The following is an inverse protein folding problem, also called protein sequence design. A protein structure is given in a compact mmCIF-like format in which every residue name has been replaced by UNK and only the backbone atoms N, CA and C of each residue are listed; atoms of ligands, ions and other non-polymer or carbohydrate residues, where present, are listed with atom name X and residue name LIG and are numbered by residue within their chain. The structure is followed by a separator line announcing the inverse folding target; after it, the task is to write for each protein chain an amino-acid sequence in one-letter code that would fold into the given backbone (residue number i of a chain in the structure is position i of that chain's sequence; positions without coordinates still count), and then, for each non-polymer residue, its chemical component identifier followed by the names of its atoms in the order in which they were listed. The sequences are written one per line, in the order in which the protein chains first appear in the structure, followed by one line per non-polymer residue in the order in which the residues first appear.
data_IF_985725972850
#
_entry.id   IF_985725972850
#
_cell.length_a   1.000
_cell.length_b   1.000
_cell.length_c   1.000
_cell.angle_alpha   90.00
_cell.angle_beta   90.00
_cell.angle_gamma   90.00
#
_symmetry.space_group_name_H-M   'P 1'
#
loop_
_entity.id
_entity.type
_entity.pdbx_description
1 polymer ?
#
# COMPACT_ATOMS: atom_id res chain seq x y z
N UNK A 1 -19.80 32.68 -25.11
CA UNK A 1 -19.46 31.25 -24.18
C UNK A 1 -17.51 31.11 -24.83
N UNK A 2 -17.18 31.89 -24.11
CA UNK A 2 -15.67 31.62 -24.21
C UNK A 2 -14.96 30.52 -23.43
N UNK A 3 -14.42 29.58 -24.09
CA UNK A 3 -13.69 28.25 -23.79
C UNK A 3 -12.28 28.65 -22.94
N UNK A 4 -12.21 28.54 -21.69
CA UNK A 4 -10.89 28.55 -20.67
C UNK A 4 -9.99 27.28 -21.13
N UNK A 5 -9.06 27.89 -21.83
CA UNK A 5 -8.12 27.09 -22.02
C UNK A 5 -6.72 26.67 -21.11
N UNK A 6 -6.85 25.45 -20.76
CA UNK A 6 -5.70 24.96 -19.77
C UNK A 6 -4.58 25.48 -20.23
N UNK A 7 -4.09 26.29 -18.90
CA UNK A 7 -2.27 27.02 -19.33
C UNK A 7 -1.46 26.03 -18.50
N UNK A 8 -0.87 24.87 -19.31
CA UNK A 8 0.30 23.99 -18.97
C UNK A 8 1.61 25.19 -18.92
N UNK A 9 1.26 26.23 -18.55
CA UNK A 9 2.89 27.21 -18.21
C UNK A 9 3.92 25.90 -17.17
N UNK A 10 4.66 25.28 -18.17
CA UNK A 10 6.06 24.95 -17.69
C UNK A 10 6.79 25.82 -16.53
N UNK A 11 6.69 26.32 -15.52
CA UNK A 11 7.67 27.07 -15.11
C UNK A 11 8.89 26.63 -15.32
N UNK A 12 9.46 27.47 -15.66
CA UNK A 12 11.67 26.80 -15.08
C UNK A 12 11.57 27.17 -13.76
N UNK A 13 12.33 26.42 -13.28
CA UNK A 13 13.20 26.22 -12.14
C UNK A 13 14.04 27.91 -11.91
N UNK A 14 14.63 27.54 -12.92
CA UNK A 14 15.94 29.03 -13.41
C UNK A 14 15.86 30.45 -13.01
N UNK A 15 14.09 30.63 -14.04
CA UNK A 15 13.52 31.78 -13.95
C UNK A 15 12.28 31.97 -12.57
N UNK A 16 12.20 30.92 -11.84
CA UNK A 16 11.42 31.14 -10.68
C UNK A 16 12.87 31.52 -9.49
N UNK A 17 13.86 31.07 -9.62
CA UNK A 17 14.96 31.57 -8.42
C UNK A 17 15.51 33.04 -8.78
N UNK A 18 15.72 33.47 -9.73
CA UNK A 18 16.34 34.94 -10.76
C UNK A 18 15.35 35.53 -10.16
N UNK A 19 14.31 35.25 -10.19
CA UNK A 19 12.63 36.77 -9.50
C UNK A 19 13.17 36.35 -8.09
N UNK A 20 13.20 35.05 -7.47
CA UNK A 20 13.32 34.94 -5.80
C UNK A 20 14.49 35.60 -5.17
N UNK A 21 16.00 36.09 -5.75
CA UNK A 21 17.06 36.83 -5.79
C UNK A 21 16.47 38.20 -5.80
N UNK A 22 15.54 38.51 -6.68
CA UNK A 22 15.12 40.35 -6.65
C UNK A 22 14.50 40.34 -5.11
N UNK A 23 13.62 39.67 -4.37
CA UNK A 23 12.97 39.89 -3.68
C UNK A 23 13.33 39.89 -2.38
N UNK A 24 12.59 41.26 -1.35
CA UNK A 24 13.44 41.27 -0.43
C UNK A 24 13.32 40.02 0.85
N UNK A 25 14.06 40.48 1.79
CA UNK A 25 14.38 38.83 2.97
C UNK A 25 13.11 38.65 3.19
N UNK A 26 11.88 39.46 3.58
CA UNK A 26 10.70 39.31 4.12
C UNK A 26 9.66 38.44 3.34
N UNK A 27 9.80 38.69 1.76
CA UNK A 27 9.23 38.38 0.89
C UNK A 27 9.79 36.79 0.51
N UNK A 28 10.87 36.65 0.70
CA UNK A 28 11.67 35.41 0.62
C UNK A 28 11.46 34.53 1.28
N UNK A 29 11.21 34.88 2.68
CA UNK A 29 10.57 34.18 4.14
C UNK A 29 9.03 33.43 3.67
N UNK A 30 8.53 34.46 3.57
CA UNK A 30 6.80 34.36 3.04
C UNK A 30 6.99 33.44 1.84
N UNK A 31 7.46 33.51 0.56
CA UNK A 31 8.11 32.55 -0.41
C UNK A 31 8.23 31.07 0.41
N UNK A 32 9.59 31.06 1.53
CA UNK A 32 9.50 29.88 1.70
C UNK A 32 8.51 28.96 2.18
N UNK A 33 7.71 29.41 3.06
CA UNK A 33 6.61 29.08 3.88
C UNK A 33 5.53 29.04 2.80
N UNK A 34 5.02 29.21 1.90
CA UNK A 34 4.13 29.00 0.71
C UNK A 34 4.75 27.52 0.12
N UNK A 35 5.91 27.52 -0.33
CA UNK A 35 6.81 26.61 -1.13
C UNK A 35 6.39 25.11 -0.18
N UNK A 36 6.95 25.51 1.00
CA UNK A 36 7.40 24.45 2.35
C UNK A 36 5.72 23.46 2.28
N UNK A 37 4.25 24.46 2.35
CA UNK A 37 3.22 24.07 2.53
C UNK A 37 2.47 23.32 0.91
N UNK A 38 3.10 24.05 -0.12
CA UNK A 38 3.14 23.26 -1.20
C UNK A 38 3.73 21.59 -1.44
N UNK A 39 5.15 21.88 -0.68
CA UNK A 39 5.61 20.41 -1.00
C UNK A 39 5.13 19.30 -0.26
N UNK A 40 4.52 19.83 1.55
CA UNK A 40 3.90 19.23 2.12
C UNK A 40 2.56 18.60 1.82
N UNK A 41 2.10 19.08 1.21
CA UNK A 41 0.80 18.60 0.56
C UNK A 41 0.69 17.69 -0.26
N UNK A 42 2.12 17.98 -1.47
CA UNK A 42 2.47 16.58 -2.31
C UNK A 42 2.76 15.63 -1.73
N UNK A 43 3.81 15.81 -0.51
CA UNK A 43 3.94 14.45 0.11
C UNK A 43 3.04 13.83 0.70
N UNK A 44 1.78 14.55 1.46
CA UNK A 44 0.61 14.31 2.11
C UNK A 44 0.33 13.45 1.14
N UNK A 45 -0.26 13.69 0.24
CA UNK A 45 -1.46 13.15 -1.48
C UNK A 45 -0.29 12.02 -1.83
N UNK A 46 1.13 11.60 -2.14
CA UNK A 46 1.49 10.97 -2.43
C UNK A 46 1.38 9.83 -1.09
N UNK A 47 1.76 9.78 0.15
CA UNK A 47 1.25 8.97 1.37
C UNK A 47 -0.28 8.45 1.27
N UNK A 48 -0.80 9.25 1.20
CA UNK A 48 -2.80 9.03 1.69
C UNK A 48 -3.20 8.14 0.35
N UNK A 49 -1.98 8.43 -1.36
CA UNK A 49 -2.40 7.55 -2.27
C UNK A 49 -1.67 6.18 -2.04
N UNK A 50 -0.77 6.26 -1.62
CA UNK A 50 0.43 4.72 -1.11
C UNK A 50 -0.17 3.81 -0.29
N UNK A 51 -0.92 4.82 0.84
CA UNK A 51 -1.65 3.87 1.43
C UNK A 51 -2.63 3.53 1.11
N UNK A 52 -3.56 3.54 0.49
CA UNK A 52 -4.86 3.23 0.14
C UNK A 52 -4.68 2.07 -0.86
N UNK A 53 -3.51 2.49 -1.99
CA UNK A 53 -2.80 1.43 -2.53
C UNK A 53 -2.60 0.13 -1.73
N UNK A 54 -1.97 0.54 -0.47
CA UNK A 54 -1.71 -1.07 0.31
C UNK A 54 -2.44 -1.44 0.85
N UNK A 55 -3.76 -0.45 1.45
CA UNK A 55 -4.76 -1.45 1.90
C UNK A 55 -5.68 -2.48 1.32
N UNK A 56 -5.38 -1.61 -0.38
CA UNK A 56 -6.20 -2.54 -1.38
C UNK A 56 -5.40 -3.88 -1.32
N UNK A 57 -4.08 -3.60 -1.90
CA UNK A 57 -3.34 -4.96 -1.84
C UNK A 57 -3.14 -5.99 -0.18
N UNK A 58 -3.55 -5.14 0.71
CA UNK A 58 -3.33 -6.19 1.81
C UNK A 58 -4.96 -7.15 1.50
N UNK A 59 -5.69 -6.74 1.56
CA UNK A 59 -7.58 -6.98 0.96
C UNK A 59 -7.06 -8.36 -0.33
N UNK A 60 -6.28 -8.04 -1.02
CA UNK A 60 -6.41 -8.83 -1.85
C UNK A 60 -5.21 -9.71 -2.51
N UNK A 61 -4.47 -9.78 -1.56
CA UNK A 61 -3.33 -10.85 -1.26
C UNK A 61 -3.89 -12.03 0.20
N UNK A 62 -5.05 -12.55 -0.88
CA UNK A 62 -5.46 -13.91 -0.14
C UNK A 62 -6.35 -14.90 -1.76
N UNK A 63 -6.08 -16.08 -1.58
CA UNK A 63 -6.59 -16.86 -2.30
C UNK A 63 -8.24 -16.54 -2.94
N UNK A 64 -8.29 -16.84 -4.23
CA UNK A 64 -9.61 -16.22 -4.88
C UNK A 64 -10.73 -17.35 -4.30
N UNK A 65 -11.86 -17.00 -3.59
CA UNK A 65 -12.94 -17.68 -3.11
C UNK A 65 -13.37 -19.26 -3.67
N UNK A 66 -13.14 -19.37 -5.19
CA UNK A 66 -13.02 -20.63 -5.76
C UNK A 66 -11.80 -21.37 -5.12
N UNK A 67 -10.44 -21.13 -5.07
CA UNK A 67 -9.62 -21.05 -4.29
C UNK A 67 -9.77 -22.01 -2.88
N UNK A 68 -9.95 -21.06 -2.10
CA UNK A 68 -9.80 -21.39 -1.06
C UNK A 68 -11.32 -22.24 -0.34
N UNK A 69 -12.00 -22.69 -1.22
CA UNK A 69 -13.56 -23.03 -0.73
C UNK A 69 -12.70 -24.81 -1.15
N UNK A 70 -11.75 -24.61 -2.44
CA UNK A 70 -11.38 -25.94 -3.14
C UNK A 70 -10.42 -26.55 -1.56
N UNK A 71 -9.56 -25.41 -1.12
CA UNK A 71 -8.44 -25.73 0.00
C UNK A 71 -9.24 -26.32 1.17
N UNK A 72 -10.21 -25.54 1.39
CA UNK A 72 -11.04 -26.51 2.31
C UNK A 72 -11.81 -27.72 2.54
N UNK A 73 -11.86 -27.79 1.30
CA UNK A 73 -12.82 -29.07 0.82
C UNK A 73 -11.87 -30.26 1.05
N UNK A 74 -10.37 -30.43 0.46
CA UNK A 74 -9.03 -30.90 0.48
C UNK A 74 -8.93 -31.10 2.08
N UNK A 75 -8.45 -29.99 2.39
CA UNK A 75 -8.28 -30.34 3.95
C UNK A 75 -8.94 -31.32 4.39
N UNK A 76 -10.58 -31.15 4.55
CA UNK A 76 -11.14 -32.11 5.42
C UNK A 76 -11.16 -33.25 4.81
N UNK A 77 -11.10 -33.30 3.17
CA UNK A 77 -10.79 -34.98 2.85
C UNK A 77 -9.60 -35.50 3.60
N UNK A 78 -8.56 -34.50 3.36
CA UNK A 78 -7.28 -34.99 4.00
C UNK A 78 -7.44 -35.51 5.80
N UNK A 79 -8.13 -35.39 6.30
CA UNK A 79 -8.66 -35.25 7.77
C UNK A 79 -9.19 -36.72 7.95
N UNK A 80 -10.34 -36.92 6.93
CA UNK A 80 -11.60 -38.01 7.03
C UNK A 80 -10.36 -39.22 6.29
N UNK A 81 -8.96 -38.83 5.52
CA UNK A 81 -8.39 -40.11 5.17
C UNK A 81 -8.75 -40.54 3.98
N UNK A 82 -10.51 -39.41 3.13
CA UNK A 82 -10.74 -39.90 2.16
C UNK A 82 -10.10 -39.22 0.70
N UNK A 83 -8.97 -38.32 1.08
CA UNK A 83 -8.19 -37.65 -0.21
C UNK A 83 -7.42 -38.25 -1.24
N UNK A 84 -7.39 -38.31 -2.42
CA UNK A 84 -6.81 -38.58 -3.26
C UNK A 84 -5.45 -38.34 -3.57
N UNK A 85 -4.41 -39.19 -4.16
CA UNK A 85 -3.41 -38.94 -4.67
C UNK A 85 -3.15 -37.93 -4.98
N UNK A 86 -4.20 -37.77 -6.26
CA UNK A 86 -4.28 -36.41 -7.18
C UNK A 86 -4.37 -35.21 -6.31
N UNK A 87 -5.64 -35.23 -5.36
CA UNK A 87 -6.65 -34.47 -4.35
C UNK A 87 -5.26 -33.76 -3.54
N UNK A 88 -4.30 -34.86 -3.08
CA UNK A 88 -3.40 -34.66 -1.91
C UNK A 88 -2.30 -33.36 -2.73
N UNK A 89 -1.87 -33.48 -4.37
CA UNK A 89 -1.01 -32.97 -4.81
C UNK A 89 -1.76 -31.44 -5.05
N UNK A 90 -2.86 -31.47 -5.59
CA UNK A 90 -3.96 -29.95 -5.53
C UNK A 90 -3.85 -29.69 -4.24
N UNK A 91 -3.91 -30.01 -3.11
CA UNK A 91 -3.70 -29.62 -1.61
C UNK A 91 -2.28 -28.83 -1.34
N UNK A 92 -1.37 -29.36 -1.91
CA UNK A 92 -0.19 -28.80 -1.59
C UNK A 92 0.09 -27.46 -2.43
N UNK A 93 -0.25 -27.86 -3.82
CA UNK A 93 -0.13 -26.52 -4.54
C UNK A 93 -0.63 -25.81 -4.50
N UNK A 94 -2.31 -25.50 -3.78
CA UNK A 94 -3.10 -24.27 -2.71
C UNK A 94 -2.02 -23.98 -1.92
N UNK A 95 -1.77 -24.69 -1.03
CA UNK A 95 -1.13 -24.60 0.18
C UNK A 95 0.21 -23.80 0.01
N UNK A 96 1.07 -23.77 -1.35
CA UNK A 96 2.46 -23.07 -1.72
C UNK A 96 1.79 -21.53 -2.18
N UNK A 97 0.35 -21.49 -2.70
CA UNK A 97 -0.12 -20.23 -3.40
C UNK A 97 -0.56 -19.71 -2.33
N UNK A 98 -1.43 -20.14 -1.33
CA UNK A 98 -1.48 -18.83 0.54
C UNK A 98 -0.80 -18.68 0.76
N UNK A 99 0.72 -19.60 1.38
CA UNK A 99 1.93 -19.22 1.78
C UNK A 99 2.60 -18.10 0.78
N UNK A 100 2.61 -17.95 -0.36
CA UNK A 100 2.88 -16.92 -0.95
C UNK A 100 2.49 -15.36 -1.38
N UNK A 101 0.91 -15.58 -1.23
CA UNK A 101 0.47 -14.36 -0.75
C UNK A 101 0.34 -14.01 0.50
N UNK A 102 0.68 -14.83 1.83
CA UNK A 102 0.36 -14.37 3.04
C UNK A 102 2.03 -13.88 3.27
N UNK A 103 2.80 -14.12 2.63
CA UNK A 103 4.59 -13.21 2.44
C UNK A 103 4.12 -11.94 1.57
N UNK A 104 3.32 -11.80 0.94
CA UNK A 104 3.43 -10.96 -0.01
C UNK A 104 2.94 -10.13 1.13
N UNK A 105 1.63 -10.37 1.73
CA UNK A 105 0.91 -9.64 2.32
C UNK A 105 1.33 -8.48 3.94
N UNK A 106 2.63 -9.97 4.52
CA UNK A 106 3.72 -9.33 5.07
C UNK A 106 4.33 -8.30 4.63
N UNK A 107 5.03 -8.32 3.60
CA UNK A 107 5.71 -6.94 3.06
C UNK A 107 4.56 -5.58 2.79
N UNK A 108 3.62 -6.09 2.57
CA UNK A 108 2.52 -4.75 2.68
C UNK A 108 2.66 -4.19 4.01
N UNK A 109 2.13 -5.13 4.71
CA UNK A 109 1.91 -4.45 6.28
C UNK A 109 3.01 -3.96 7.04
N UNK A 110 4.34 -3.99 6.52
CA UNK A 110 5.87 -3.73 6.72
C UNK A 110 5.55 -2.31 6.10
N UNK A 111 5.26 -2.12 5.09
CA UNK A 111 5.21 -1.25 4.53
C UNK A 111 4.17 -0.08 4.97
N UNK A 112 3.19 -0.73 5.35
CA UNK A 112 2.09 0.19 5.91
C UNK A 112 2.61 0.86 6.95
N UNK A 113 3.39 -0.15 8.06
CA UNK A 113 3.89 0.57 9.67
C UNK A 113 4.87 1.43 8.95
N UNK A 114 5.45 1.63 8.16
CA UNK A 114 6.53 2.56 8.31
C UNK A 114 6.14 3.67 7.60
N UNK A 115 4.96 3.51 6.71
CA UNK A 115 3.89 4.39 6.66
C UNK A 115 2.97 5.80 7.28
N UNK A 116 2.91 4.74 7.98
CA UNK A 116 2.22 5.48 9.97
C UNK A 116 2.65 5.83 10.45
N UNK A 117 4.12 5.14 10.68
CA UNK A 117 5.15 5.63 12.03
C UNK A 117 4.24 4.33 13.07
N UNK A 118 3.74 3.30 12.68
CA UNK A 118 3.79 2.29 13.53
C UNK A 118 4.49 0.88 14.06
N UNK A 119 4.57 0.05 14.95
CA UNK A 119 5.15 -1.09 14.90
C UNK A 119 4.25 -2.09 13.88
N UNK A 120 4.62 -3.31 13.15
CA UNK A 120 3.67 -4.01 12.55
C UNK A 120 2.78 -4.77 13.37
N UNK A 121 3.06 -5.26 14.62
CA UNK A 121 2.22 -5.65 15.22
C UNK A 121 0.82 -4.86 15.57
N UNK A 122 1.39 -3.31 15.94
CA UNK A 122 0.03 -2.06 16.03
C UNK A 122 -0.64 -1.69 14.79
N UNK A 123 -0.09 -1.87 13.52
CA UNK A 123 -0.79 -2.04 12.44
C UNK A 123 -1.83 -3.09 12.44
N UNK A 124 -1.22 -4.34 12.76
CA UNK A 124 -2.38 -6.05 12.74
C UNK A 124 -2.98 -5.91 13.42
N UNK A 125 -3.03 -4.88 14.93
CA UNK A 125 -4.06 -5.01 15.96
C UNK A 125 -5.26 -4.00 15.31
N UNK A 126 -4.76 -2.68 14.84
CA UNK A 126 -5.85 -1.81 14.42
C UNK A 126 -6.79 -2.48 12.83
N UNK A 127 -6.05 -3.07 12.41
CA UNK A 127 -6.68 -4.09 11.11
C UNK A 127 -7.61 -5.51 11.72
N UNK A 128 -7.61 -5.96 12.90
CA UNK A 128 -8.19 -6.81 13.71
C UNK A 128 -7.26 -8.31 13.19
N UNK A 129 -6.24 -8.14 12.58
CA UNK A 129 -5.43 -9.36 12.43
C UNK A 129 -4.86 -9.77 13.99
N UNK A 130 -4.81 -10.77 14.07
CA UNK A 130 -4.12 -11.19 15.37
C UNK A 130 -2.18 -11.20 14.84
N UNK A 131 -1.87 -11.25 15.49
CA UNK A 131 -0.13 -11.50 15.03
C UNK A 131 0.37 -12.92 14.88
N UNK A 132 1.21 -13.27 14.20
CA UNK A 132 1.53 -14.77 14.26
C UNK A 132 2.02 -15.01 15.37
N UNK A 133 1.58 -15.49 16.33
CA UNK A 133 1.58 -16.37 17.33
C UNK A 133 3.26 -16.97 17.26
N UNK A 134 3.87 -16.90 17.92
CA UNK A 134 4.89 -17.92 18.12
C UNK A 134 4.65 -19.12 18.78
N UNK A 135 4.53 -20.24 17.65
CA UNK A 135 4.22 -21.51 17.88
C UNK A 135 5.04 -22.26 17.41
#
# INVERSE_FOLDING_TARGET
MSKAQPIHSQIDTRELLANAAKMGVQELEVLMRELNNVLSRKKHKDKDHRERELLRLINETVLAKEKRERYWTLSLQLEEGSISAEEHRELMQLAGEEEWLRNKRVAYLVELSQLRNLSLSQVMEEMGLKPPGHG
#
